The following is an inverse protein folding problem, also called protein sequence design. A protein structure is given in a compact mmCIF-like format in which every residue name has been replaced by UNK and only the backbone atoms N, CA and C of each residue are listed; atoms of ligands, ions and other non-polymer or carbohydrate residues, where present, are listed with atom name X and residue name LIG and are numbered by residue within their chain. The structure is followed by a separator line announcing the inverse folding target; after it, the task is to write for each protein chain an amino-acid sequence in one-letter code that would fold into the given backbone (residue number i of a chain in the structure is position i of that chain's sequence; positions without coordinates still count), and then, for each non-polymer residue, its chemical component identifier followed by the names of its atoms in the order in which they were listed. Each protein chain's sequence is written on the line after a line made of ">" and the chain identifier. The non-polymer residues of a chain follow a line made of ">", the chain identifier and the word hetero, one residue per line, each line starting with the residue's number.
data_IF_247285759734
#
_entry.id   IF_247285759734
#
_cell.length_a   1.000
_cell.length_b   1.000
_cell.length_c   1.000
_cell.angle_alpha   90.00
_cell.angle_beta   90.00
_cell.angle_gamma   90.00
#
_symmetry.space_group_name_H-M   'P 1'
#
loop_
_entity.id
_entity.type
_entity.pdbx_description
1 polymer ?
#
# COMPACT_ATOMS: atom_id res chain seq x y z
N UNK A 1 19.11 -11.03 4.64
CA UNK A 1 17.73 -11.73 4.53
C UNK A 1 17.97 -12.75 4.00
N UNK A 2 17.63 -13.89 4.02
CA UNK A 2 17.55 -15.47 2.98
C UNK A 2 16.93 -14.84 1.66
N UNK A 3 17.21 -15.94 0.59
CA UNK A 3 16.28 -15.32 -0.82
C UNK A 3 14.59 -15.43 -0.69
N UNK A 4 14.85 -16.38 0.47
CA UNK A 4 12.81 -16.27 0.23
C UNK A 4 12.69 -15.74 1.39
N UNK A 5 13.04 -14.69 1.74
CA UNK A 5 12.07 -13.59 2.74
C UNK A 5 10.99 -12.85 2.45
N UNK A 6 10.90 -12.87 0.81
CA UNK A 6 9.88 -11.95 0.44
C UNK A 6 8.42 -12.87 0.31
N UNK A 7 9.18 -14.39 0.48
CA UNK A 7 7.82 -15.31 0.85
C UNK A 7 7.51 -15.73 2.45
N UNK A 8 8.06 -15.42 3.25
CA UNK A 8 7.97 -15.39 4.45
C UNK A 8 7.35 -14.22 4.97
N UNK A 9 7.44 -12.91 4.67
CA UNK A 9 6.52 -11.73 4.86
C UNK A 9 5.25 -12.34 4.05
N UNK A 10 4.99 -12.87 2.87
CA UNK A 10 3.52 -13.12 2.47
C UNK A 10 2.92 -14.34 3.67
N UNK A 11 3.84 -15.38 3.66
CA UNK A 11 2.68 -16.67 4.19
C UNK A 11 2.54 -15.72 5.84
N UNK A 12 3.07 -14.99 6.47
CA UNK A 12 2.59 -14.21 8.29
C UNK A 12 1.67 -13.41 7.49
N UNK A 13 1.64 -12.46 6.30
CA UNK A 13 0.46 -11.85 6.48
C UNK A 13 -0.75 -12.42 5.99
N UNK A 14 -0.46 -14.07 4.69
CA UNK A 14 -1.36 -14.43 4.30
C UNK A 14 -2.41 -15.43 5.89
N UNK A 15 -1.54 -15.60 6.62
CA UNK A 15 -1.75 -16.63 7.42
C UNK A 15 -2.87 -15.82 8.91
N UNK A 16 -2.80 -14.34 8.72
CA UNK A 16 -3.60 -13.56 9.71
C UNK A 16 -4.63 -13.11 8.87
N UNK A 17 -4.04 -12.45 7.24
CA UNK A 17 -5.18 -11.67 6.76
C UNK A 17 -5.90 -12.36 5.72
N UNK A 18 -5.77 -13.32 5.16
CA UNK A 18 -6.30 -14.29 3.61
C UNK A 18 -7.34 -14.97 3.96
N UNK A 19 -8.05 -15.71 3.18
CA UNK A 19 -8.82 -16.60 3.17
C UNK A 19 -8.09 -17.80 2.81
N UNK A 20 -6.92 -17.96 2.22
CA UNK A 20 -6.33 -18.63 2.08
C UNK A 20 -4.76 -19.35 2.82
N UNK A 21 -4.68 -20.23 3.14
CA UNK A 21 -3.87 -20.94 4.31
C UNK A 21 -1.95 -20.23 3.58
N UNK A 22 -0.75 -20.76 3.54
CA UNK A 22 0.12 -20.53 2.61
C UNK A 22 0.45 -21.58 2.29
N UNK A 23 -0.05 -22.97 2.48
CA UNK A 23 -0.31 -24.59 1.99
C UNK A 23 -1.42 -24.49 0.72
N UNK A 24 -2.54 -23.01 0.61
CA UNK A 24 -3.26 -22.91 -0.20
C UNK A 24 -3.97 -23.69 -0.25
N UNK A 25 -4.82 -24.15 0.69
CA UNK A 25 -6.08 -24.64 1.48
C UNK A 25 -6.58 -23.22 1.78
N UNK A 26 -8.48 -23.63 1.71
CA UNK A 26 -9.25 -22.71 1.79
C UNK A 26 -9.25 -22.39 3.26
N UNK A 27 -9.15 -21.40 4.64
CA UNK A 27 -9.44 -21.36 5.67
C UNK A 27 -11.19 -21.48 6.10
N UNK A 28 -11.57 -21.84 7.24
CA UNK A 28 -12.83 -22.73 7.58
C UNK A 28 -13.77 -20.94 7.35
N UNK A 29 -15.05 -20.69 6.87
CA UNK A 29 -15.98 -19.76 7.08
C UNK A 29 -16.02 -19.23 8.74
N UNK A 30 -15.71 -20.20 9.27
CA UNK A 30 -15.69 -19.23 10.91
C UNK A 30 -14.70 -18.76 11.82
N UNK A 31 -13.26 -19.16 10.41
CA UNK A 31 -11.98 -18.42 11.17
C UNK A 31 -12.26 -17.14 10.76
N UNK A 32 -12.07 -16.37 11.99
CA UNK A 32 -11.76 -14.58 12.41
C UNK A 32 -10.80 -14.09 11.17
N UNK A 33 -10.70 -13.22 9.94
CA UNK A 33 -8.92 -13.20 9.27
C UNK A 33 -9.84 -11.61 9.56
N UNK A 34 -8.32 -11.08 9.56
CA UNK A 34 -7.68 -9.58 9.84
C UNK A 34 -8.29 -9.24 8.29
N UNK A 35 -7.98 -7.73 8.95
CA UNK A 35 -8.97 -6.95 7.25
C UNK A 35 -7.33 -6.20 6.77
N UNK A 36 -7.60 -5.82 5.60
CA UNK A 36 -6.76 -5.75 5.29
C UNK A 36 -5.81 -4.34 5.59
N UNK A 37 -6.18 -3.38 6.43
CA UNK A 37 -5.67 -2.15 6.98
C UNK A 37 -4.81 -2.97 7.95
N UNK A 38 -4.41 -3.84 8.37
CA UNK A 38 -4.15 -5.12 8.98
C UNK A 38 -2.76 -5.56 8.54
N UNK A 39 -3.14 -6.12 7.21
CA UNK A 39 -2.04 -6.41 6.36
C UNK A 39 -1.22 -5.11 5.89
N UNK A 40 -1.45 -4.06 6.16
CA UNK A 40 -0.99 -3.03 5.64
C UNK A 40 -0.20 -2.62 6.74
N UNK A 41 -0.23 -2.58 8.07
CA UNK A 41 0.28 -2.49 9.25
C UNK A 41 1.64 -3.67 9.18
N UNK A 42 1.00 -4.88 9.25
CA UNK A 42 2.14 -6.06 8.60
C UNK A 42 3.23 -5.59 7.94
N UNK A 43 3.11 -5.21 6.57
CA UNK A 43 3.96 -5.13 5.03
C UNK A 43 4.81 -3.89 6.05
N UNK A 44 4.03 -3.15 6.75
CA UNK A 44 5.17 -1.40 6.85
C UNK A 44 6.05 -2.14 8.45
N UNK A 45 5.44 -2.91 9.33
CA UNK A 45 6.56 -3.67 10.17
C UNK A 45 7.54 -4.21 9.66
N UNK A 46 7.10 -5.01 8.91
CA UNK A 46 8.47 -5.50 7.72
C UNK A 46 9.23 -4.75 6.80
N UNK A 47 8.66 -3.50 6.15
CA UNK A 47 9.89 -2.75 5.76
C UNK A 47 10.46 -1.64 7.10
N UNK A 48 10.07 -1.39 7.77
CA UNK A 48 10.32 -0.53 9.11
C UNK A 48 11.67 -1.49 9.44
N UNK A 49 11.20 -2.77 9.91
CA UNK A 49 12.66 -3.47 9.78
C UNK A 49 13.74 -3.47 9.79
N UNK A 50 13.40 -4.07 8.30
CA UNK A 50 14.19 -3.88 7.28
C UNK A 50 15.31 -2.71 7.20
N UNK A 51 14.43 -1.53 6.63
CA UNK A 51 14.98 -0.34 6.35
C UNK A 51 15.80 0.48 7.54
N UNK A 52 15.34 -0.04 8.55
CA UNK A 52 15.94 0.71 9.99
C UNK A 52 17.04 -0.50 11.19
N UNK A 53 16.10 -1.59 11.08
CA UNK A 53 17.40 -2.32 11.97
C UNK A 53 18.26 -2.97 11.28
N UNK A 54 17.89 -3.68 9.97
CA UNK A 54 18.47 -3.89 8.97
C UNK A 54 19.90 -3.00 8.13
N UNK A 55 19.43 -2.01 8.18
CA UNK A 55 20.04 -1.06 7.08
C UNK A 55 20.07 -0.97 5.85
N UNK A 56 19.20 -2.32 5.11
CA UNK A 56 18.72 -2.00 3.84
C UNK A 56 17.95 -1.14 3.02
N UNK A 57 17.25 0.03 3.99
CA UNK A 57 16.53 1.54 2.94
C UNK A 57 15.50 1.10 2.63
N UNK A 58 15.28 1.72 1.52
CA UNK A 58 14.19 0.85 0.25
C UNK A 58 14.23 0.62 -0.35
N UNK A 59 15.66 0.69 -1.04
CA UNK A 59 16.43 -0.42 -2.07
C UNK A 59 15.21 -1.45 -2.56
N UNK A 60 14.50 -1.92 -3.91
CA UNK A 60 14.11 -2.53 -4.58
C UNK A 60 14.44 -4.33 -4.09
N UNK A 61 14.17 -5.24 -3.76
CA UNK A 61 14.68 -6.54 -3.44
C UNK A 61 14.90 -7.06 -4.76
N UNK A 62 16.31 -7.19 -4.94
CA UNK A 62 16.95 -7.62 -6.42
C UNK A 62 18.26 -8.85 -6.38
N UNK A 63 18.57 -9.51 -7.47
CA UNK A 63 19.15 -9.93 -7.25
C UNK A 63 20.73 -9.27 -7.91
N UNK A 64 21.76 -9.02 -7.33
CA UNK A 64 23.23 -8.55 -7.80
C UNK A 64 23.42 -9.46 -8.91
N UNK A 65 23.66 -9.64 -10.34
CA UNK A 65 24.62 -9.62 -11.25
C UNK A 65 25.84 -10.22 -11.04
N UNK A 66 26.70 -8.95 -10.30
CA UNK A 66 27.90 -9.33 -10.23
C UNK A 66 28.18 -10.67 -8.47
N UNK A 67 27.53 -10.61 -8.12
CA UNK A 67 27.79 -11.53 -6.58
C UNK A 67 26.70 -12.81 -6.84
N UNK A 68 25.72 -12.42 -7.22
CA UNK A 68 24.30 -13.84 -7.48
C UNK A 68 23.79 -13.29 -6.47
N UNK A 69 24.12 -12.41 -5.04
CA UNK A 69 23.53 -12.39 -4.16
C UNK A 69 21.97 -11.16 -3.80
N UNK A 70 20.98 -11.73 -3.31
CA UNK A 70 19.95 -11.21 -3.21
C UNK A 70 20.35 -9.30 -2.01
N UNK A 71 19.69 -8.52 -2.81
CA UNK A 71 19.97 -6.93 -2.04
C UNK A 71 18.71 -6.31 -1.88
N UNK A 72 18.88 -5.50 -1.07
CA UNK A 72 17.95 -4.80 -0.68
C UNK A 72 17.16 -5.12 0.13
N UNK A 73 15.56 -4.71 0.18
CA UNK A 73 14.66 -4.58 1.41
C UNK A 73 13.25 -5.69 0.84
N UNK A 74 13.72 -6.96 1.40
CA UNK A 74 12.51 -7.99 0.78
C UNK A 74 10.82 -7.42 1.24
N UNK A 75 10.53 -6.52 1.59
CA UNK A 75 9.38 -6.10 1.93
C UNK A 75 8.98 -5.14 1.20
N UNK A 76 9.67 -4.82 0.47
CA UNK A 76 9.73 -3.24 -0.98
C UNK A 76 9.94 -4.67 -2.35
N UNK A 77 9.66 -5.76 -2.26
CA UNK A 77 9.76 -6.56 -3.43
C UNK A 77 8.51 -6.53 -4.32
N UNK A 78 8.75 -6.84 -5.34
CA UNK A 78 7.42 -6.74 -6.47
C UNK A 78 6.47 -8.27 -6.11
N UNK A 79 7.26 -9.19 -5.62
CA UNK A 79 6.19 -10.53 -4.95
C UNK A 79 5.79 -9.92 -3.98
N UNK A 80 5.98 -9.61 -3.17
CA UNK A 80 4.93 -8.59 -1.88
C UNK A 80 4.19 -7.77 -2.51
N UNK A 81 4.32 -6.89 -3.24
CA UNK A 81 3.38 -5.91 -3.71
C UNK A 81 2.42 -6.48 -4.51
N UNK A 82 2.49 -7.60 -5.34
CA UNK A 82 1.96 -8.24 -5.88
C UNK A 82 0.36 -9.15 -5.23
N UNK A 83 1.25 -9.86 -4.36
CA UNK A 83 0.49 -10.13 -3.33
C UNK A 83 -0.07 -9.62 -2.57
N UNK A 84 -0.13 -7.90 -2.09
CA UNK A 84 -1.04 -6.96 -1.58
C UNK A 84 -1.81 -6.36 -2.30
N UNK A 85 -1.68 -6.41 -3.79
CA UNK A 85 -2.54 -6.21 -4.63
C UNK A 85 -3.82 -7.55 -4.80
N UNK A 86 -3.34 -8.52 -4.60
CA UNK A 86 -4.30 -10.10 -4.96
C UNK A 86 -5.09 -9.54 -3.55
N UNK A 87 -4.09 -9.55 -2.70
CA UNK A 87 -5.00 -9.82 -1.42
C UNK A 87 -6.07 -8.82 -1.06
N UNK A 88 -6.18 -7.61 -1.35
CA UNK A 88 -6.71 -6.06 -1.65
C UNK A 88 -8.03 -6.56 -2.12
N UNK A 89 -7.82 -7.07 -3.49
CA UNK A 89 -9.00 -7.67 -4.54
C UNK A 89 -9.96 -8.63 -4.08
N UNK A 90 -9.11 -10.18 -3.41
CA UNK A 90 -9.93 -10.50 -2.32
C UNK A 90 -10.93 -9.71 -1.58
N UNK A 91 -9.96 -8.70 -0.51
CA UNK A 91 -10.89 -8.69 0.59
C UNK A 91 -11.95 -8.02 0.05
N UNK A 92 -11.98 -6.50 -1.63
CA UNK A 92 -13.51 -6.22 -1.68
C UNK A 92 -14.05 -7.17 -2.42
N UNK A 93 -13.72 -8.35 -2.56
CA UNK A 93 -14.93 -9.11 -2.93
C UNK A 93 -15.10 -9.84 -2.27
N UNK A 94 -15.06 -9.98 -1.23
CA UNK A 94 -15.26 -10.45 0.17
C UNK A 94 -16.41 -9.15 1.21
N UNK A 95 -16.88 -7.88 0.23
CA UNK A 95 -17.30 -6.92 1.07
C UNK A 95 -16.62 -6.27 1.94
N UNK A 96 -15.38 -6.65 2.13
CA UNK A 96 -14.56 -5.81 2.88
C UNK A 96 -14.54 -3.69 2.28
N UNK A 97 -14.93 -2.77 2.50
CA UNK A 97 -15.62 -1.75 2.16
C UNK A 97 -13.80 -1.06 2.16
N UNK A 98 -13.72 -0.60 1.00
CA UNK A 98 -12.34 0.32 0.98
C UNK A 98 -11.74 0.98 1.54
N UNK A 99 -10.65 1.71 2.10
CA UNK A 99 -10.88 2.39 3.53
C UNK A 99 -10.97 3.83 2.85
N UNK A 100 -10.28 3.92 1.67
CA UNK A 100 -11.13 5.14 0.88
C UNK A 100 -12.23 6.00 0.83
N UNK A 101 -13.04 4.52 0.59
CA UNK A 101 -14.58 4.71 -0.57
C UNK A 101 -15.59 5.11 1.18
N UNK A 102 -14.77 4.75 2.15
CA UNK A 102 -15.20 4.66 3.51
C UNK A 102 -14.97 6.32 4.15
N UNK A 103 -13.86 6.94 3.52
CA UNK A 103 -13.56 8.14 3.46
C UNK A 103 -14.40 9.70 3.07
N UNK A 104 -14.90 9.10 1.56
CA UNK A 104 -16.03 10.05 1.09
C UNK A 104 -17.39 9.31 1.27
N UNK A 105 -17.76 10.33 1.94
CA UNK A 105 -19.31 10.01 2.58
C UNK A 105 -20.24 10.90 1.30
N UNK A 106 -21.48 10.60 0.83
CA UNK A 106 -22.54 11.79 0.15
C UNK A 106 -22.23 13.12 0.51
N UNK A 107 -22.07 13.55 2.05
CA UNK A 107 -21.99 14.90 1.88
C UNK A 107 -20.28 15.67 1.38
N UNK A 108 -19.33 14.23 1.53
CA UNK A 108 -17.94 15.45 0.88
C UNK A 108 -18.47 15.36 -0.81
N UNK A 109 -19.07 14.05 -1.18
CA UNK A 109 -19.67 14.34 -2.67
C UNK A 109 -20.54 15.68 -2.70
N UNK A 110 -21.47 16.16 -2.32
CA UNK A 110 -22.24 17.12 -2.09
C UNK A 110 -22.05 18.40 -2.01
N UNK A 111 -20.39 18.22 -0.89
CA UNK A 111 -19.75 19.58 -0.87
C UNK A 111 -18.89 19.65 -2.14
N UNK A 112 -18.37 19.38 -2.85
CA UNK A 112 -17.48 18.56 -3.71
C UNK A 112 -18.63 19.26 -5.18
N UNK A 113 -19.60 18.79 -5.49
CA UNK A 113 -20.42 19.24 -6.16
C UNK A 113 -20.43 20.16 -6.62
N UNK A 114 -21.35 21.08 -5.17
CA UNK A 114 -20.91 22.85 -4.43
C UNK A 114 -19.50 23.53 -5.07
N UNK A 115 -18.91 23.19 -4.53
CA UNK A 115 -16.91 23.73 -4.81
C UNK A 115 -17.11 23.91 -6.31
N UNK A 116 -17.32 22.57 -7.03
CA UNK A 116 -17.05 22.73 -8.80
C UNK A 116 -18.30 23.61 -9.29
N UNK A 117 -19.46 23.94 -9.09
CA UNK A 117 -20.34 25.08 -9.56
C UNK A 117 -20.54 26.36 -8.96
N UNK A 118 -19.04 27.01 -8.34
CA UNK A 118 -18.97 27.92 -7.77
C UNK A 118 -19.08 29.34 -9.09
N UNK A 119 -19.06 29.98 -9.26
CA UNK A 119 -19.35 30.95 -10.40
C UNK A 119 -17.60 31.18 -10.90
N UNK A 120 -16.76 31.06 -9.53
CA UNK A 120 -15.38 31.33 -9.89
C UNK A 120 -14.86 30.20 -11.14
N UNK A 121 -15.58 29.22 -11.14
CA UNK A 121 -15.13 28.06 -11.99
C UNK A 121 -15.85 28.10 -13.32
N UNK A 122 -16.77 28.85 -13.48
CA UNK A 122 -17.66 28.72 -14.41
C UNK A 122 -17.14 28.68 -15.76
N UNK A 123 -16.22 29.65 -16.30
CA UNK A 123 -14.90 29.98 -17.15
C UNK A 123 -13.54 29.63 -16.59
N UNK A 124 -13.33 28.32 -17.70
CA UNK A 124 -12.91 27.31 -17.01
C UNK A 124 -11.45 27.90 -17.23
N UNK A 125 -10.35 27.90 -15.63
CA UNK A 125 -9.60 28.65 -15.54
C UNK A 125 -8.43 27.84 -17.09
N UNK A 126 -8.17 29.27 -17.55
CA UNK A 126 -6.50 28.40 -18.34
C UNK A 126 -5.34 27.75 -17.43
N UNK A 127 -5.26 26.79 -18.20
CA UNK A 127 -3.99 25.78 -18.04
C UNK A 127 -2.70 26.43 -18.09
N UNK A 128 -1.94 26.45 -16.54
CA UNK A 128 -1.04 27.25 -16.95
C UNK A 128 0.15 26.34 -16.04
N UNK A 129 0.97 25.66 -16.90
CA UNK A 129 1.81 24.78 -15.96
C UNK A 129 2.60 25.56 -14.84
N UNK A 130 2.18 24.85 -13.79
CA UNK A 130 3.16 25.16 -12.34
C UNK A 130 4.47 24.84 -12.54
N UNK A 131 5.59 25.94 -12.08
CA UNK A 131 6.85 26.10 -12.60
C UNK A 131 7.62 24.62 -10.65
N UNK A 132 8.02 24.24 -10.86
CA UNK A 132 8.44 23.00 -9.69
C UNK A 132 9.02 24.30 -8.48
N UNK A 133 9.09 24.96 -8.50
CA UNK A 133 9.85 26.17 -7.47
C UNK A 133 10.01 25.41 -6.38
N UNK A 134 11.58 25.11 -6.05
CA UNK A 134 12.07 24.40 -4.52
C UNK A 134 10.49 25.03 -3.53
N UNK A 135 10.30 23.89 -2.86
CA UNK A 135 9.64 24.39 -1.48
C UNK A 135 10.76 25.56 -0.73
N UNK A 136 10.26 26.56 -0.42
CA UNK A 136 11.17 27.25 0.62
C UNK A 136 11.54 26.93 2.02
N UNK A 137 10.78 25.78 2.40
CA UNK A 137 10.88 25.09 3.76
C UNK A 137 10.45 23.53 3.41
N UNK A 138 10.94 22.87 4.40
CA UNK A 138 10.85 21.61 4.39
C UNK A 138 10.01 20.99 5.25
N UNK A 139 9.17 21.42 6.01
CA UNK A 139 8.12 21.38 6.67
C UNK A 139 6.81 21.86 6.35
N UNK A 140 7.09 22.49 5.19
CA UNK A 140 5.40 22.61 4.25
C UNK A 140 5.04 21.28 3.95
N UNK A 141 5.73 20.00 3.75
CA UNK A 141 4.82 18.79 3.36
C UNK A 141 4.11 17.88 3.93
N UNK A 142 3.58 18.47 4.51
CA UNK A 142 2.34 17.96 5.26
C UNK A 142 0.72 18.81 6.01
N UNK A 143 -0.05 18.67 5.48
CA UNK A 143 -1.25 19.10 5.45
C UNK A 143 -2.13 17.39 5.56
#
# INVERSE_FOLDING_TARGET
>A
PPEDAPYFIISWIMNSCDSINPDGSEKPLTQTRDSLSHAQKMRAAMTHVFARKYGLGSRTWDKSEVTGKMHGNPSVSAMVASYMVSLANRKAHAGEAPNSARAITSDVLKKLYHFNNLPEFAEGIPYAPGSRDAPPDIHSWGG
#
